data_IF_207847770687
#
_entry.id   IF_207847770687
#
_cell.length_a   1.000
_cell.length_b   1.000
_cell.length_c   1.000
_cell.angle_alpha   90.00
_cell.angle_beta   90.00
_cell.angle_gamma   90.00
#
_symmetry.space_group_name_H-M   'P 1'
#
loop_
_entity.id
_entity.type
_entity.pdbx_description
1 polymer ?
#
# COMPACT_ATOMS: atom_id res chain seq x y z
N UNK A 1 -2.25 0.96 -36.19
CA UNK A 1 -0.69 1.29 -35.75
C UNK A 1 -0.81 2.41 -34.68
N UNK A 2 -0.94 3.20 -33.40
CA UNK A 2 -0.84 4.67 -33.18
C UNK A 2 -0.06 3.74 -31.49
N UNK A 3 0.66 3.94 -31.56
CA UNK A 3 1.61 3.68 -30.24
C UNK A 3 1.20 5.42 -29.37
N UNK A 4 0.28 4.89 -28.13
CA UNK A 4 0.49 5.92 -27.18
C UNK A 4 1.38 5.57 -26.03
N UNK A 5 2.39 6.56 -26.35
CA UNK A 5 3.52 6.35 -25.09
C UNK A 5 3.01 6.27 -23.85
N UNK A 6 4.03 5.55 -23.30
CA UNK A 6 3.84 4.88 -21.67
C UNK A 6 3.58 6.58 -21.37
N UNK A 7 2.72 6.69 -20.38
CA UNK A 7 2.12 7.88 -19.18
C UNK A 7 2.56 7.55 -17.84
N UNK A 8 4.25 8.11 -18.08
CA UNK A 8 4.80 7.90 -16.66
C UNK A 8 4.11 8.89 -15.76
N UNK A 9 3.22 9.00 -15.01
CA UNK A 9 2.13 9.88 -13.84
C UNK A 9 1.78 9.07 -13.28
N UNK A 10 1.68 8.19 -12.90
CA UNK A 10 0.82 7.53 -11.65
C UNK A 10 1.76 7.69 -10.59
N UNK A 11 2.00 8.62 -9.98
CA UNK A 11 2.11 8.62 -8.64
C UNK A 11 1.72 10.11 -7.88
N UNK A 12 0.22 9.51 -7.65
CA UNK A 12 -0.51 10.10 -6.92
C UNK A 12 -2.02 9.67 -6.88
N UNK A 13 -2.47 8.85 -7.50
CA UNK A 13 -3.66 8.04 -7.01
C UNK A 13 -4.02 6.85 -6.57
N UNK A 14 -3.71 7.10 -5.06
CA UNK A 14 -3.88 6.27 -4.23
C UNK A 14 -4.89 5.18 -4.03
N UNK A 15 -5.47 4.60 -5.39
CA UNK A 15 -6.62 3.83 -5.66
C UNK A 15 -5.88 2.52 -4.89
N UNK A 16 -7.06 1.89 -4.12
CA UNK A 16 -7.50 0.66 -3.20
C UNK A 16 -6.85 -0.54 -4.55
N UNK A 17 -6.34 -1.75 -3.85
CA UNK A 17 -6.16 -2.52 -5.11
C UNK A 17 -6.03 -3.87 -3.87
N UNK A 18 -6.42 -5.25 -4.73
CA UNK A 18 -6.48 -6.26 -3.47
C UNK A 18 -5.30 -6.51 -2.98
N UNK A 19 -5.21 -7.51 -1.49
CA UNK A 19 -4.21 -7.27 -0.89
C UNK A 19 -3.25 -8.25 -1.31
N UNK A 20 -3.90 -9.48 -2.00
CA UNK A 20 -2.41 -9.95 -2.92
C UNK A 20 -2.15 -9.44 -3.29
N UNK A 21 -1.85 -7.98 -4.43
CA UNK A 21 -0.82 -7.28 -5.03
C UNK A 21 0.25 -6.42 -4.59
N UNK A 22 -0.04 -6.27 -2.47
CA UNK A 22 1.01 -5.26 -2.41
C UNK A 22 2.17 -5.54 -1.99
N UNK A 23 3.26 -5.08 -2.56
CA UNK A 23 4.19 -5.05 -2.38
C UNK A 23 5.06 -5.90 -1.19
N UNK A 24 5.30 -7.27 -0.84
CA UNK A 24 6.17 -8.22 0.23
C UNK A 24 7.85 -7.86 0.42
N UNK A 25 8.04 -6.31 0.13
CA UNK A 25 9.44 -6.38 0.18
C UNK A 25 9.66 -5.24 1.44
N UNK A 26 8.25 -5.28 2.24
CA UNK A 26 8.66 -3.94 3.86
C UNK A 26 8.54 -2.65 3.35
N UNK A 27 7.54 -2.27 2.13
CA UNK A 27 7.14 -1.22 2.00
C UNK A 27 6.31 -0.86 2.87
N UNK A 28 6.04 0.36 3.64
CA UNK A 28 4.88 0.91 4.57
C UNK A 28 3.88 1.54 3.27
N UNK A 29 3.08 0.60 3.49
CA UNK A 29 1.39 1.05 2.27
C UNK A 29 0.17 1.25 3.25
N UNK A 30 -0.63 1.92 3.27
CA UNK A 30 -2.50 1.78 3.51
C UNK A 30 -2.99 1.17 3.57
N UNK A 31 -3.41 -0.36 4.51
CA UNK A 31 -4.09 -1.26 4.42
C UNK A 31 -5.53 -0.91 5.11
N UNK A 32 -6.77 -1.20 4.45
CA UNK A 32 -7.78 -1.51 4.69
C UNK A 32 -8.20 -2.61 5.46
N UNK A 33 -8.10 -3.00 6.06
CA UNK A 33 -8.52 -4.24 7.68
C UNK A 33 -9.83 -4.87 6.81
N UNK A 34 -10.07 -6.19 7.11
CA UNK A 34 -11.26 -6.73 7.07
C UNK A 34 -12.14 -5.97 7.65
N UNK A 35 -12.08 -5.27 9.27
CA UNK A 35 -12.69 -4.94 10.14
C UNK A 35 -12.85 -3.60 9.73
N UNK A 36 -12.89 -2.70 8.39
CA UNK A 36 -13.24 -1.50 7.74
C UNK A 36 -12.67 -0.17 8.75
N UNK A 37 -11.63 -0.97 8.97
CA UNK A 37 -10.43 0.22 9.58
C UNK A 37 -9.59 0.08 8.55
N UNK A 38 -8.56 1.52 8.68
CA UNK A 38 -7.40 1.77 7.84
C UNK A 38 -6.24 1.85 9.02
N UNK A 39 -5.15 1.18 8.54
CA UNK A 39 -3.70 1.67 9.40
C UNK A 39 -2.89 0.80 8.13
N UNK A 40 -1.57 1.79 8.81
CA UNK A 40 -0.42 1.76 7.95
C UNK A 40 0.41 0.66 8.63
N UNK A 41 0.77 -0.17 7.65
CA UNK A 41 1.60 -1.47 7.68
C UNK A 41 2.48 -1.82 7.11
N UNK A 42 3.33 -3.12 7.57
CA UNK A 42 4.79 -3.49 5.95
C UNK A 42 4.89 -4.92 6.37
N UNK A 43 5.03 -5.73 5.37
CA UNK A 43 5.23 -6.84 5.20
C UNK A 43 6.88 -7.08 6.37
N UNK A 44 6.16 -8.04 6.68
CA UNK A 44 7.14 -8.93 7.25
C UNK A 44 7.76 -9.98 7.07
N UNK A 45 8.76 -9.95 6.79
CA UNK A 45 9.79 -11.27 5.95
C UNK A 45 9.83 -12.27 7.07
N UNK A 46 9.95 -12.59 8.35
CA UNK A 46 10.43 -13.07 9.07
C UNK A 46 8.80 -14.21 9.39
N UNK A 47 7.75 -13.54 9.30
CA UNK A 47 6.85 -13.81 9.80
C UNK A 47 6.00 -14.46 8.69
N UNK A 48 6.18 -13.85 7.29
CA UNK A 48 5.56 -14.26 6.12
C UNK A 48 4.15 -13.33 6.51
N UNK A 49 3.94 -12.35 7.41
CA UNK A 49 2.75 -11.82 7.54
C UNK A 49 2.50 -9.92 7.43
N UNK A 50 1.65 -9.47 7.15
CA UNK A 50 1.45 -8.01 7.09
C UNK A 50 1.46 -7.13 8.50
N UNK A 51 2.11 -7.00 9.35
CA UNK A 51 1.72 -6.30 10.29
C UNK A 51 2.07 -4.62 10.54
N UNK A 52 1.31 -3.67 11.83
CA UNK A 52 0.82 -2.46 11.86
C UNK A 52 2.26 -1.99 12.40
N UNK A 53 2.51 -0.48 12.30
CA UNK A 53 3.74 0.02 13.10
C UNK A 53 4.12 -0.48 14.74
N UNK A 54 2.81 -0.82 15.08
CA UNK A 54 2.94 -1.66 16.47
C UNK A 54 3.80 -3.11 16.59
N UNK A 55 3.78 -3.99 15.56
CA UNK A 55 4.23 -5.12 15.44
C UNK A 55 3.26 -6.17 15.31
N UNK A 56 1.53 -5.52 15.78
CA UNK A 56 0.65 -6.59 15.68
C UNK A 56 0.18 -6.94 14.31
N UNK A 57 -0.55 -8.43 13.92
CA UNK A 57 -0.36 -8.60 12.97
C UNK A 57 -2.15 -8.21 12.28
N UNK A 58 -2.01 -7.79 11.24
CA UNK A 58 -3.24 -7.02 10.29
C UNK A 58 -3.42 -7.51 9.29
N UNK A 59 -4.95 -8.57 9.30
CA UNK A 59 -5.78 -8.64 8.32
C UNK A 59 -6.32 -8.06 7.64
N UNK A 60 -6.19 -7.86 6.09
CA UNK A 60 -6.00 -6.77 5.44
C UNK A 60 -6.98 -7.08 4.10
N UNK A 61 -8.05 -6.49 3.67
CA UNK A 61 -8.37 -6.76 2.18
C UNK A 61 -8.03 -6.10 1.22
N UNK A 62 -7.65 -4.88 1.61
CA UNK A 62 -7.35 -4.31 0.04
C UNK A 62 -5.97 -2.72 0.67
N UNK A 63 -4.89 -2.46 -0.41
CA UNK A 63 -4.28 -1.95 -0.02
C UNK A 63 -4.19 -0.57 -0.76
N UNK A 64 -3.81 0.95 -0.80
CA UNK A 64 -3.11 1.56 -1.33
C UNK A 64 -1.69 2.05 -0.92
N UNK A 65 -1.06 2.64 -2.11
CA UNK A 65 0.80 3.53 -1.60
C UNK A 65 0.53 4.06 -0.46
N UNK A 66 1.26 5.19 0.57
CA UNK A 66 1.27 6.16 0.84
C UNK A 66 1.35 7.35 0.19
N UNK A 67 0.37 8.55 0.29
CA UNK A 67 0.58 10.13 -0.49
C UNK A 67 1.80 10.44 0.19
N UNK A 68 2.54 11.10 -0.82
CA UNK A 68 3.81 11.62 -0.56
C UNK A 68 3.58 12.55 0.73
N UNK A 69 4.38 13.10 1.28
CA UNK A 69 4.31 14.10 2.33
C UNK A 69 4.42 15.40 1.52
N UNK A 70 3.19 16.50 2.38
CA UNK A 70 3.14 17.45 1.52
C UNK A 70 4.46 18.36 1.52
N UNK A 71 5.06 19.33 0.59
CA UNK A 71 5.94 20.56 0.17
C UNK A 71 5.12 21.63 1.01
N UNK A 72 6.26 22.34 2.03
CA UNK A 72 5.88 23.35 2.09
C UNK A 72 6.68 24.41 1.44
N UNK A 73 5.32 25.14 0.70
CA UNK A 73 5.84 26.31 0.01
C UNK A 73 5.88 27.54 0.71
#
# INVERSE_FOLDING_TARGET
MVAIHEDTQDQANGRWRPMETAPKDGTEILCFTKYGDYEISHWRAVTQCWVSKRGFFVDATHWCPLPKPPVHI
#
